data_IF_125502317538
#
_entry.id   IF_125502317538
#
_cell.length_a   1.000
_cell.length_b   1.000
_cell.length_c   1.000
_cell.angle_alpha   90.00
_cell.angle_beta   90.00
_cell.angle_gamma   90.00
#
_symmetry.space_group_name_H-M   'P 1'
#
loop_
_entity.id
_entity.type
_entity.pdbx_description
1 polymer ?
#
# COMPACT_ATOMS: atom_id res chain seq x y z
N UNK A 1 -38.46 -1.75 -4.71
CA UNK A 1 -37.67 -1.89 -3.62
C UNK A 1 -36.06 -1.98 -3.82
N UNK A 2 -35.51 -1.26 -4.27
CA UNK A 2 -33.86 -1.59 -4.67
C UNK A 2 -32.98 -1.61 -3.56
N UNK A 3 -32.45 -2.49 -3.06
CA UNK A 3 -31.84 -1.93 -1.61
C UNK A 3 -30.57 -0.88 -2.28
N UNK A 4 -29.88 -0.15 -1.45
CA UNK A 4 -29.06 0.91 -1.67
C UNK A 4 -27.76 0.30 -1.65
N UNK A 5 -27.26 -0.01 -2.70
CA UNK A 5 -25.99 -0.87 -2.92
C UNK A 5 -25.00 0.77 -2.33
N UNK A 6 -23.80 0.30 -1.25
CA UNK A 6 -23.38 1.46 -0.67
C UNK A 6 -22.69 2.18 -2.55
N UNK A 7 -22.60 3.12 -2.57
CA UNK A 7 -22.10 3.76 -3.62
C UNK A 7 -20.63 4.07 -3.60
N UNK A 8 -20.18 3.57 -4.93
CA UNK A 8 -18.59 3.30 -4.63
C UNK A 8 -17.57 4.42 -4.54
N UNK A 9 -16.82 4.73 -3.41
CA UNK A 9 -16.15 5.91 -2.89
C UNK A 9 -16.32 6.92 -3.79
N UNK A 10 -16.69 8.08 -3.51
CA UNK A 10 -17.03 9.29 -4.07
C UNK A 10 -15.72 9.62 -4.40
N UNK A 11 -14.62 9.47 -4.01
CA UNK A 11 -12.86 9.55 -4.46
C UNK A 11 -12.24 8.09 -4.49
N UNK A 12 -11.84 7.33 -4.91
CA UNK A 12 -10.78 6.29 -4.94
C UNK A 12 -9.53 6.47 -4.47
N UNK A 13 -8.82 7.76 -4.93
CA UNK A 13 -8.04 8.12 -5.21
C UNK A 13 -7.34 8.76 -3.13
N UNK A 14 -8.86 9.36 -3.32
CA UNK A 14 -8.49 9.90 -1.49
C UNK A 14 -8.64 8.57 -0.60
N UNK A 15 -8.78 8.19 -1.01
CA UNK A 15 -9.33 6.67 -0.16
C UNK A 15 -8.23 5.70 0.15
N UNK A 16 -6.84 5.59 -1.32
CA UNK A 16 -6.22 4.46 -1.14
C UNK A 16 -5.11 5.68 -0.31
N UNK A 17 -4.92 7.29 -0.46
CA UNK A 17 -3.99 8.10 0.65
C UNK A 17 -4.20 7.74 1.80
N UNK A 18 -5.58 8.14 1.95
CA UNK A 18 -5.72 7.69 3.74
C UNK A 18 -5.70 6.32 4.47
N UNK A 19 -5.32 5.15 3.32
CA UNK A 19 -5.00 3.64 3.46
C UNK A 19 -3.57 3.90 3.86
N UNK A 20 -2.54 4.64 3.10
CA UNK A 20 -0.99 4.71 2.78
C UNK A 20 -0.37 6.19 4.37
N UNK A 21 -1.63 6.69 4.26
CA UNK A 21 -0.93 7.79 5.29
C UNK A 21 -1.38 7.45 7.22
N UNK A 22 -2.61 6.20 6.96
CA UNK A 22 -2.28 5.43 8.13
C UNK A 22 -1.52 4.33 8.51
N UNK A 23 -1.04 3.68 7.34
CA UNK A 23 -0.03 3.14 7.66
C UNK A 23 1.68 3.65 8.11
N UNK A 24 2.14 4.60 7.21
CA UNK A 24 3.10 6.08 8.04
C UNK A 24 2.72 6.13 9.25
N UNK A 25 1.77 6.71 9.89
CA UNK A 25 1.04 6.95 10.83
C UNK A 25 1.69 5.72 11.84
N UNK A 26 2.13 4.65 11.47
CA UNK A 26 1.99 3.35 12.62
C UNK A 26 0.13 3.08 13.19
N UNK A 27 -0.42 3.33 12.07
CA UNK A 27 -2.00 3.19 12.99
C UNK A 27 -2.47 1.93 11.69
N UNK A 28 -1.47 0.87 11.76
CA UNK A 28 -2.02 -0.08 10.68
C UNK A 28 -3.88 -0.69 11.26
N UNK A 29 -4.27 -0.97 11.69
CA UNK A 29 -5.35 -1.29 12.53
C UNK A 29 -6.48 -0.41 11.80
N UNK A 30 -6.32 1.13 11.65
CA UNK A 30 -7.06 1.74 11.43
C UNK A 30 -7.21 2.03 9.60
N UNK A 31 -6.17 1.26 9.35
CA UNK A 31 -5.70 1.41 8.16
C UNK A 31 -6.21 -0.10 7.34
N UNK A 32 -6.52 -0.95 8.45
CA UNK A 32 -7.67 -2.29 8.02
C UNK A 32 -9.07 -2.11 8.02
N UNK A 33 -9.46 -1.61 8.54
CA UNK A 33 -10.39 -1.00 9.27
C UNK A 33 -11.12 -0.46 7.73
N UNK A 34 -10.49 0.16 6.65
CA UNK A 34 -10.58 0.57 5.70
C UNK A 34 -11.12 -0.41 4.54
N UNK A 35 -10.57 -1.36 4.90
CA UNK A 35 -10.61 -2.71 3.94
C UNK A 35 -12.00 -3.42 4.25
N UNK A 36 -12.65 -4.16 3.03
CA UNK A 36 -12.97 -5.29 3.44
C UNK A 36 -13.10 -6.29 3.74
N UNK A 37 -14.16 -7.23 4.67
CA UNK A 37 -13.68 -8.46 5.03
C UNK A 37 -13.26 -9.64 4.06
N UNK A 38 -14.13 -9.16 3.07
CA UNK A 38 -13.63 -10.12 1.75
C UNK A 38 -12.77 -9.37 1.03
N UNK A 39 -11.45 -9.98 1.81
CA UNK A 39 -10.72 -8.77 0.56
C UNK A 39 -9.30 -9.65 0.79
N UNK A 40 -8.03 -9.47 -0.72
CA UNK A 40 -7.09 -10.15 -0.58
C UNK A 40 -5.98 -9.44 -0.74
N UNK A 41 -4.59 -9.71 -0.22
CA UNK A 41 -3.42 -8.87 -0.45
C UNK A 41 -2.64 -9.72 -1.41
N UNK A 42 -2.21 -9.50 -2.48
CA UNK A 42 -1.25 -10.00 -3.60
C UNK A 42 -0.39 -9.67 -3.62
N UNK A 43 1.11 -9.82 -2.82
CA UNK A 43 2.78 -9.19 -3.17
C UNK A 43 3.11 -10.17 -3.32
N UNK A 44 3.95 -9.74 -4.71
CA UNK A 44 4.16 -11.05 -5.56
C UNK A 44 6.05 -10.38 -5.68
N UNK A 45 6.89 -11.81 -5.19
CA UNK A 45 6.51 -12.76 -5.47
C UNK A 45 6.44 -13.90 -4.27
N UNK A 46 6.07 -13.23 -3.43
CA UNK A 46 5.81 -13.16 -1.74
C UNK A 46 4.87 -14.62 -1.30
N UNK A 47 3.60 -14.06 -1.54
CA UNK A 47 2.38 -15.21 -0.89
C UNK A 47 1.04 -14.25 -1.43
N UNK A 48 0.12 -14.89 -1.81
CA UNK A 48 -1.16 -13.54 -1.54
C UNK A 48 -1.89 -13.85 -0.13
N UNK A 49 -2.37 -13.70 0.28
CA UNK A 49 -3.31 -13.66 1.52
C UNK A 49 -4.67 -13.43 1.57
N UNK A 50 -5.45 -13.58 2.14
CA UNK A 50 -7.03 -13.20 2.58
C UNK A 50 -7.56 -13.20 3.22
N UNK A 51 -8.35 -11.92 3.65
CA UNK A 51 -9.01 -11.35 4.92
C UNK A 51 -7.78 -10.55 5.70
N UNK A 52 -8.36 -9.78 6.20
CA UNK A 52 -7.73 -8.41 7.03
C UNK A 52 -7.22 -9.06 8.33
N UNK A 53 -7.38 -10.32 8.97
CA UNK A 53 -6.43 -10.93 9.50
C UNK A 53 -5.23 -11.52 9.32
N UNK A 54 -5.28 -12.00 7.86
CA UNK A 54 -3.92 -12.74 7.59
C UNK A 54 -3.05 -11.20 6.53
N UNK A 55 -3.63 -10.43 6.20
CA UNK A 55 -2.86 -9.04 6.00
C UNK A 55 -2.59 -8.42 7.04
N UNK A 56 -3.12 -8.49 8.17
CA UNK A 56 -2.48 -7.71 9.41
C UNK A 56 -0.81 -8.35 9.48
N UNK A 57 -1.31 -10.28 9.81
CA UNK A 57 -0.07 -10.44 10.39
C UNK A 57 0.99 -10.23 8.89
N UNK A 58 0.69 -10.64 8.26
CA UNK A 58 1.94 -10.26 6.78
C UNK A 58 2.26 -8.89 7.08
N UNK A 59 1.24 -7.76 7.05
CA UNK A 59 2.33 -6.63 7.28
C UNK A 59 2.56 -6.21 8.20
N UNK A 60 1.74 -6.44 9.42
CA UNK A 60 2.56 -6.52 11.15
C UNK A 60 4.05 -7.09 10.96
N UNK A 61 3.79 -8.13 10.17
CA UNK A 61 5.64 -8.31 10.75
C UNK A 61 6.55 -7.89 9.63
N UNK A 62 5.78 -7.05 8.55
CA UNK A 62 6.94 -6.60 7.56
C UNK A 62 6.91 -5.19 8.35
N UNK A 63 6.30 -4.52 8.71
CA UNK A 63 6.01 -3.39 9.44
C UNK A 63 6.96 -3.43 10.85
N UNK A 64 7.11 -4.23 11.59
CA UNK A 64 7.38 -3.71 13.24
C UNK A 64 8.70 -4.13 13.25
N UNK A 65 9.69 -4.40 12.17
CA UNK A 65 11.18 -3.41 12.03
C UNK A 65 11.33 -1.99 11.64
N UNK A 66 10.37 -1.56 11.20
CA UNK A 66 10.89 -0.55 10.28
C UNK A 66 10.31 1.13 11.65
N UNK A 67 11.01 1.92 12.00
CA UNK A 67 11.13 3.26 12.44
C UNK A 67 10.37 4.28 11.53
N UNK A 68 9.89 3.90 10.41
CA UNK A 68 9.06 4.97 9.22
C UNK A 68 9.14 4.32 8.12
N UNK A 69 7.95 4.17 7.70
CA UNK A 69 7.85 4.34 6.22
C UNK A 69 7.21 5.23 5.03
N UNK A 70 7.58 5.15 3.56
CA UNK A 70 7.34 6.45 2.66
C UNK A 70 6.87 5.64 1.92
N UNK A 71 5.60 6.29 1.21
CA UNK A 71 4.90 5.38 0.05
C UNK A 71 5.42 6.67 -0.98
N UNK A 72 6.04 6.14 -1.84
CA UNK A 72 6.40 6.81 -3.25
C UNK A 72 5.62 7.04 -4.47
N UNK A 73 4.98 7.80 -4.29
CA UNK A 73 3.82 7.48 -6.37
C UNK A 73 5.28 7.78 -7.22
N UNK A 74 5.67 6.58 -7.72
CA UNK A 74 6.41 7.10 -9.27
C UNK A 74 5.89 7.28 -10.27
N UNK A 75 5.56 8.60 -10.48
CA UNK A 75 4.97 8.62 -12.17
C UNK A 75 6.21 8.61 -13.02
N UNK A 76 6.08 7.27 -13.69
CA UNK A 76 7.04 7.45 -14.71
C UNK A 76 6.65 8.57 -15.73
N UNK A 77 7.45 9.37 -15.91
CA UNK A 77 7.31 10.35 -17.18
C UNK A 77 7.81 9.46 -18.21
N UNK A 78 7.38 9.34 -19.16
CA UNK A 78 8.10 7.89 -20.40
C UNK A 78 9.32 8.77 -20.95
N UNK A 79 10.22 7.69 -20.37
CA UNK A 79 11.34 8.14 -20.61
C UNK A 79 12.28 9.35 -21.54
N UNK A 80 12.61 10.29 -20.63
CA UNK A 80 13.56 11.28 -21.20
C UNK A 80 15.09 10.83 -21.04
N UNK A 81 15.40 9.89 -21.66
CA UNK A 81 17.03 9.76 -21.70
C UNK A 81 17.76 10.48 -21.47
N UNK A 82 18.48 11.27 -20.26
CA UNK A 82 19.51 11.81 -20.06
C UNK A 82 20.31 11.48 -18.75
N UNK A 83 21.50 10.63 -19.12
CA UNK A 83 22.64 10.33 -18.20
C UNK A 83 22.77 11.67 -17.36
N UNK A 84 22.79 11.41 -16.27
CA UNK A 84 24.36 11.65 -14.96
C UNK A 84 23.67 11.47 -14.10
N UNK A 85 25.24 10.69 -13.69
CA UNK A 85 25.54 9.95 -12.50
C UNK A 85 25.31 10.20 -11.14
N UNK A 86 24.95 9.75 -9.94
CA UNK A 86 25.80 9.23 -8.33
C UNK A 86 24.87 10.12 -7.64
N UNK A 87 24.33 9.25 -6.13
CA UNK A 87 24.70 9.76 -5.28
C UNK A 87 23.67 8.21 -4.24
N UNK A 88 23.42 8.17 -2.89
CA UNK A 88 24.26 6.91 -2.53
C UNK A 88 23.54 5.94 -1.38
N UNK A 89 23.80 4.55 -1.86
CA UNK A 89 23.44 3.56 -1.03
C UNK A 89 23.21 3.84 0.59
N UNK A 90 21.95 4.51 0.38
CA UNK A 90 21.77 4.50 2.20
C UNK A 90 20.53 3.38 1.86
N UNK A 91 20.37 2.18 3.10
CA UNK A 91 19.86 0.84 2.88
C UNK A 91 18.53 0.64 2.62
N UNK A 92 17.60 0.98 1.66
CA UNK A 92 16.36 1.14 1.34
C UNK A 92 15.68 -0.12 1.10
N UNK A 93 15.25 -0.48 2.12
CA UNK A 93 14.53 -2.00 1.57
C UNK A 93 13.13 -1.43 0.99
N UNK A 94 12.85 -1.73 -0.29
CA UNK A 94 11.84 -1.32 -1.45
C UNK A 94 11.05 -2.37 -0.46
N UNK A 95 9.99 -2.14 0.47
CA UNK A 95 8.86 -2.40 0.60
C UNK A 95 7.54 -2.28 -0.57
N UNK A 96 7.99 -3.24 -1.50
CA UNK A 96 7.28 -4.10 -2.80
C UNK A 96 6.86 -2.81 -3.48
N UNK A 97 6.77 -2.88 -4.82
CA UNK A 97 6.29 -2.41 -6.08
C UNK A 97 4.74 -2.88 -5.43
N UNK A 98 3.44 -2.37 -4.88
CA UNK A 98 2.23 -2.67 -5.02
C UNK A 98 1.68 -2.18 -6.12
N UNK A 99 1.75 -2.87 -7.31
CA UNK A 99 0.76 -2.60 -8.41
C UNK A 99 -0.49 -3.46 -8.09
N UNK A 100 -1.46 -2.28 -8.45
CA UNK A 100 -2.97 -2.23 -8.67
C UNK A 100 -3.50 -2.71 -10.06
N UNK A 101 -3.88 -4.11 -10.62
CA UNK A 101 -4.53 -4.55 -11.32
C UNK A 101 -5.77 -3.85 -11.97
#
# INVERSE_FOLDING_TARGET
>A
MIEDMPSSPKDPDALVTSFFESIQGHHLTAALDMMSQDCEYDNVPITKVFGRAAIEQTLGGFLAECSAYEWIIQISPKLSLTNNSASPQKHRRNIGQLSFV
#
